data_IF_330243135363
#
_entry.id   IF_330243135363
#
_cell.length_a   1.000
_cell.length_b   1.000
_cell.length_c   1.000
_cell.angle_alpha   90.00
_cell.angle_beta   90.00
_cell.angle_gamma   90.00
#
_symmetry.space_group_name_H-M   'P 1'
#
loop_
_entity.id
_entity.type
_entity.pdbx_description
1 polymer ?
#
# COMPACT_ATOMS: atom_id res chain seq x y z
N UNK A 1 3.01 -26.93 -14.65
CA UNK A 1 3.44 -26.99 -13.16
C UNK A 1 2.38 -27.26 -12.28
N UNK A 2 2.59 -28.31 -11.23
CA UNK A 2 1.86 -28.90 -10.17
C UNK A 2 2.21 -27.50 -9.20
N UNK A 3 1.28 -26.34 -8.67
CA UNK A 3 1.43 -25.80 -7.48
C UNK A 3 1.84 -26.71 -5.91
N UNK A 4 2.90 -26.22 -5.40
CA UNK A 4 2.59 -26.72 -4.12
C UNK A 4 1.50 -26.37 -2.95
N UNK A 5 1.08 -27.72 -1.98
CA UNK A 5 0.35 -28.09 -1.53
C UNK A 5 0.38 -26.55 -0.08
N UNK A 6 1.62 -25.88 0.13
CA UNK A 6 1.41 -24.64 0.75
C UNK A 6 1.12 -23.42 0.59
N UNK A 7 1.12 -23.49 -0.78
CA UNK A 7 0.72 -21.89 -1.62
C UNK A 7 -0.85 -21.57 -1.10
N UNK A 8 -1.54 -22.65 -0.95
CA UNK A 8 -3.04 -22.31 -0.73
C UNK A 8 -2.67 -22.01 1.04
N UNK A 9 -1.77 -21.91 1.55
CA UNK A 9 -1.46 -21.05 3.25
C UNK A 9 -1.53 -19.57 3.43
N UNK A 10 -1.03 -19.04 1.76
CA UNK A 10 -0.76 -17.94 2.04
C UNK A 10 -2.15 -16.80 1.89
N UNK A 11 -1.99 -16.18 2.86
CA UNK A 11 -3.07 -15.35 3.16
C UNK A 11 -2.87 -14.30 2.96
N UNK A 12 -1.79 -13.82 2.25
CA UNK A 12 -1.39 -12.66 1.87
C UNK A 12 -0.08 -12.27 1.63
N UNK A 13 0.15 -11.53 0.50
CA UNK A 13 1.04 -11.21 0.02
C UNK A 13 1.67 -9.76 0.70
N UNK A 14 2.97 -9.42 1.12
CA UNK A 14 3.04 -7.60 1.03
C UNK A 14 4.54 -7.58 0.66
N UNK A 15 4.85 -6.32 0.23
CA UNK A 15 6.15 -5.74 -0.28
C UNK A 15 6.68 -5.14 0.06
N UNK A 16 7.34 -4.64 1.21
CA UNK A 16 7.80 -3.69 1.42
C UNK A 16 9.92 -3.62 0.47
N UNK A 17 10.11 -2.80 0.03
CA UNK A 17 11.67 -2.79 -0.55
C UNK A 17 12.06 -1.95 0.12
N UNK A 18 13.41 -2.47 0.79
CA UNK A 18 14.59 -1.78 1.28
C UNK A 18 14.79 -0.53 0.81
N UNK A 19 14.46 0.79 0.77
CA UNK A 19 15.41 2.03 -0.20
C UNK A 19 16.24 3.16 0.59
N UNK A 20 17.24 3.59 -0.05
CA UNK A 20 17.83 5.08 1.10
C UNK A 20 16.78 6.08 0.23
N UNK A 21 16.50 6.65 1.67
CA UNK A 21 15.88 7.98 0.93
C UNK A 21 16.52 9.51 1.30
N UNK A 22 17.59 9.54 0.35
CA UNK A 22 18.25 10.97 -0.17
C UNK A 22 17.61 11.77 -0.19
N UNK A 23 18.23 12.81 0.38
CA UNK A 23 17.65 14.19 0.23
C UNK A 23 16.66 14.69 -0.64
N UNK A 24 17.14 14.43 -2.00
CA UNK A 24 16.90 14.68 -3.37
C UNK A 24 14.79 14.08 -3.31
N UNK A 25 15.12 13.27 -2.93
CA UNK A 25 13.51 12.40 -3.06
C UNK A 25 12.47 13.21 -2.13
N UNK A 26 12.90 14.06 -1.38
CA UNK A 26 11.66 14.58 -0.11
C UNK A 26 11.94 16.38 -0.81
N UNK A 27 12.66 16.27 -1.76
CA UNK A 27 12.23 18.19 -2.49
C UNK A 27 10.95 18.30 -3.32
N UNK A 28 10.57 17.46 -3.79
CA UNK A 28 9.09 17.16 -4.29
C UNK A 28 7.82 16.27 -4.03
N UNK A 29 6.55 16.67 -4.34
CA UNK A 29 5.85 15.74 -3.53
C UNK A 29 5.85 14.69 -4.72
N UNK A 30 5.95 14.69 -5.93
CA UNK A 30 5.80 13.71 -7.14
C UNK A 30 6.68 12.88 -6.40
N UNK A 31 8.10 13.36 -6.64
CA UNK A 31 9.33 11.84 -5.59
C UNK A 31 9.42 11.37 -4.57
N UNK A 32 8.48 11.79 -3.36
CA UNK A 32 7.90 11.24 -2.56
C UNK A 32 6.74 10.35 -2.44
N UNK A 33 5.92 10.50 -3.25
CA UNK A 33 5.01 10.13 -3.95
C UNK A 33 5.70 8.11 -4.19
N UNK A 34 6.45 8.76 -5.68
CA UNK A 34 7.06 7.73 -6.53
C UNK A 34 7.71 6.55 -5.45
N UNK A 35 8.67 7.38 -4.54
CA UNK A 35 9.21 6.70 -3.22
C UNK A 35 8.81 5.81 -2.93
N UNK A 36 7.48 6.34 -1.66
CA UNK A 36 6.13 5.60 -1.76
C UNK A 36 6.03 4.20 -2.39
N UNK A 37 5.72 4.74 -3.43
CA UNK A 37 5.23 3.56 -4.19
C UNK A 37 5.62 2.72 -4.69
N UNK A 38 7.34 2.64 -4.89
CA UNK A 38 8.48 1.80 -5.15
C UNK A 38 8.78 1.32 -3.67
N UNK A 39 8.61 1.76 -2.73
CA UNK A 39 9.13 0.86 -1.47
C UNK A 39 8.00 -0.19 -1.08
N UNK A 40 6.46 0.10 -1.66
CA UNK A 40 5.33 -0.39 -1.31
C UNK A 40 5.12 -1.67 -2.25
N UNK A 41 5.77 -2.28 -3.15
CA UNK A 41 5.45 -2.40 -4.40
C UNK A 41 4.52 -2.27 -5.30
N UNK A 42 4.24 -1.12 -5.33
CA UNK A 42 2.41 -0.63 -6.26
C UNK A 42 3.06 -0.46 -7.35
N UNK A 43 4.49 -0.17 -7.82
CA UNK A 43 4.99 0.05 -9.35
C UNK A 43 6.43 -0.99 -9.32
N UNK A 44 6.12 -1.26 -9.95
CA UNK A 44 7.57 -1.90 -10.79
C UNK A 44 8.75 -1.04 -10.33
N UNK A 45 10.36 -1.71 -11.08
CA UNK A 45 11.58 -0.34 -10.95
C UNK A 45 11.72 -0.14 -12.31
N UNK A 46 11.21 -0.80 -13.54
CA UNK A 46 11.13 -0.39 -14.75
C UNK A 46 9.86 0.81 -14.96
N UNK A 47 8.86 0.29 -14.38
CA UNK A 47 7.57 0.86 -14.32
C UNK A 47 7.04 2.20 -15.51
N UNK A 48 6.77 2.66 -16.33
CA UNK A 48 6.85 3.66 -17.46
C UNK A 48 5.49 4.41 -16.74
N UNK A 49 4.75 3.74 -16.50
CA UNK A 49 3.01 3.96 -16.49
C UNK A 49 3.36 5.04 -15.05
N UNK A 50 2.32 5.85 -14.62
CA UNK A 50 2.82 6.95 -13.56
C UNK A 50 1.52 7.07 -13.10
N UNK A 51 0.57 6.21 -13.88
CA UNK A 51 -1.02 6.40 -13.24
C UNK A 51 -0.96 6.27 -11.92
N UNK A 52 -0.66 5.33 -11.12
CA UNK A 52 -0.92 5.00 -9.29
C UNK A 52 -0.32 6.36 -9.10
N UNK A 53 0.82 7.01 -9.36
CA UNK A 53 1.07 7.80 -8.77
C UNK A 53 0.28 9.08 -8.86
N UNK A 54 -0.80 9.48 -9.71
CA UNK A 54 -1.27 10.22 -10.18
C UNK A 54 -3.02 9.94 -9.09
N UNK A 55 -3.45 8.91 -8.96
CA UNK A 55 -3.80 8.61 -8.06
C UNK A 55 -3.53 8.76 -6.32
N UNK A 56 -2.38 8.41 -5.88
CA UNK A 56 -1.94 8.46 -5.26
C UNK A 56 -2.38 9.60 -4.90
N UNK A 57 -1.55 10.85 -4.76
CA UNK A 57 -1.82 11.97 -5.05
C UNK A 57 -3.07 13.00 -4.65
N UNK A 58 -3.93 12.54 -5.73
CA UNK A 58 -5.36 12.43 -5.99
C UNK A 58 -5.90 11.30 -3.91
N UNK A 59 -5.29 10.99 -3.86
CA UNK A 59 -5.84 10.19 -2.09
C UNK A 59 -5.34 10.93 -1.15
N UNK A 60 -4.42 11.40 -1.12
CA UNK A 60 -3.26 11.93 -0.28
C UNK A 60 -4.20 13.58 -0.28
N UNK A 61 -4.65 14.31 -0.82
CA UNK A 61 -4.88 15.29 -1.03
C UNK A 61 -6.20 15.54 -0.93
N UNK A 62 -7.02 14.88 -0.86
CA UNK A 62 -8.66 14.90 -0.64
C UNK A 62 -8.54 14.28 0.88
N UNK A 63 -7.93 12.95 1.30
CA UNK A 63 -8.19 12.71 2.30
C UNK A 63 -7.86 13.70 3.37
N UNK A 64 -6.47 14.31 3.27
CA UNK A 64 -5.47 14.57 4.25
C UNK A 64 -5.87 16.25 4.14
N UNK A 65 -5.60 16.62 2.50
CA UNK A 65 -5.49 18.06 2.78
C UNK A 65 -7.26 18.72 2.48
N UNK A 66 -8.13 18.14 2.36
CA UNK A 66 -10.02 18.31 2.33
C UNK A 66 -10.88 17.68 3.28
N UNK A 67 -9.85 16.86 3.96
CA UNK A 67 -9.97 16.05 5.00
C UNK A 67 -12.20 15.40 4.84
N UNK A 68 -11.83 14.84 3.54
CA UNK A 68 -13.24 14.58 2.60
C UNK A 68 -12.61 13.09 2.35
N UNK A 69 -13.46 11.65 2.59
CA UNK A 69 -13.17 10.83 1.97
C UNK A 69 -13.88 10.78 0.68
N UNK A 70 -13.31 10.28 -0.62
CA UNK A 70 -13.04 10.32 -1.82
C UNK A 70 -14.38 9.46 -2.42
N UNK A 71 -15.11 9.50 -3.24
CA UNK A 71 -15.48 8.69 -4.43
C UNK A 71 -14.83 8.28 -5.65
N UNK A 72 -14.72 6.99 -6.11
CA UNK A 72 -14.65 7.11 -7.40
C UNK A 72 -14.41 7.96 -8.54
N UNK A 73 -15.70 8.49 -8.69
CA UNK A 73 -16.30 10.15 -9.73
C UNK A 73 -14.90 11.41 -8.74
N UNK A 74 -15.05 11.51 -7.94
CA UNK A 74 -13.76 12.48 -7.50
C UNK A 74 -12.90 12.45 -7.50
N UNK A 75 -12.49 11.10 -7.16
CA UNK A 75 -10.72 10.81 -7.54
C UNK A 75 -10.46 11.08 -8.95
N UNK A 76 -11.70 9.99 -9.90
CA UNK A 76 -10.95 10.80 -11.68
C UNK A 76 -11.12 12.41 -11.65
N UNK A 77 -12.33 13.03 -10.79
CA UNK A 77 -12.10 14.39 -11.26
C UNK A 77 -10.68 15.13 -11.14
N UNK A 78 -10.48 14.88 -9.82
CA UNK A 78 -9.05 15.64 -9.55
C UNK A 78 -8.15 14.81 -10.28
N UNK A 79 -7.80 14.23 -10.96
CA UNK A 79 -6.65 13.65 -11.15
C UNK A 79 -7.25 14.16 -13.19
N UNK A 80 -8.27 14.35 -13.38
CA UNK A 80 -8.40 15.21 -14.49
C UNK A 80 -8.39 16.27 -14.52
N UNK A 81 -8.70 17.43 -13.45
CA UNK A 81 -8.70 18.77 -13.39
C UNK A 81 -7.01 18.95 -12.86
N UNK A 82 -6.21 18.18 -12.09
CA UNK A 82 -5.09 17.95 -11.91
C UNK A 82 -3.86 18.12 -12.93
N UNK A 83 -3.94 16.41 -13.61
CA UNK A 83 -2.73 16.01 -14.23
C UNK A 83 -3.33 16.01 -15.62
N UNK A 84 -4.61 16.59 -16.25
CA UNK A 84 -5.13 16.74 -17.40
C UNK A 84 -5.07 15.36 -18.27
N UNK A 85 -5.45 14.66 -17.31
CA UNK A 85 -5.43 12.93 -17.61
C UNK A 85 -7.06 12.06 -17.40
N UNK A 86 -7.20 11.55 -18.06
CA UNK A 86 -8.52 10.72 -17.87
C UNK A 86 -8.32 9.24 -17.49
N UNK A 87 -8.87 8.68 -16.61
CA UNK A 87 -8.52 7.47 -16.18
C UNK A 87 -9.63 6.69 -16.13
N UNK A 88 -9.99 5.82 -16.84
CA UNK A 88 -10.88 4.58 -16.56
C UNK A 88 -11.39 4.25 -15.17
N UNK A 89 -12.43 3.93 -14.52
CA UNK A 89 -12.83 3.45 -14.16
C UNK A 89 -12.79 1.92 -13.41
N UNK A 90 -11.95 1.15 -14.57
CA UNK A 90 -11.51 -0.22 -14.60
C UNK A 90 -10.21 -0.02 -14.11
N UNK A 91 -9.43 1.13 -14.47
CA UNK A 91 -7.59 1.13 -14.21
C UNK A 91 -8.01 1.76 -12.66
N UNK A 92 -8.22 2.86 -12.32
CA UNK A 92 -8.83 3.24 -10.85
C UNK A 92 -9.45 2.23 -10.10
N UNK A 93 -10.04 1.34 -9.94
CA UNK A 93 -10.50 0.42 -9.30
C UNK A 93 -9.32 -0.80 -9.51
N UNK A 94 -8.09 -0.80 -10.20
CA UNK A 94 -7.41 -2.11 -10.45
C UNK A 94 -6.02 -1.36 -9.21
N UNK A 95 -5.73 0.43 -9.33
CA UNK A 95 -4.92 0.61 -8.20
C UNK A 95 -5.34 0.51 -6.77
N UNK A 96 -6.54 1.19 -7.01
CA UNK A 96 -7.93 1.30 -5.34
C UNK A 96 -7.18 -0.18 -4.73
N UNK A 97 -7.77 -1.17 -5.24
CA UNK A 97 -7.82 -2.68 -4.97
C UNK A 97 -6.46 -3.07 -4.68
N UNK A 98 -5.08 -2.86 -5.27
CA UNK A 98 -3.81 -2.87 -4.58
C UNK A 98 -3.81 -2.20 -3.52
N UNK A 99 -4.18 -1.11 -2.93
CA UNK A 99 -3.81 -0.26 -1.96
C UNK A 99 -4.44 -0.85 -0.87
N UNK A 100 -6.21 -1.79 -1.52
CA UNK A 100 -6.43 -1.79 -0.18
C UNK A 100 -6.20 -3.44 0.29
N UNK A 101 -5.23 -4.34 -0.61
CA UNK A 101 -4.61 -5.66 -0.53
C UNK A 101 -3.31 -4.95 0.42
N UNK A 102 -2.99 -4.26 0.38
CA UNK A 102 -2.06 -3.90 1.38
C UNK A 102 -2.52 -3.18 2.88
N UNK A 103 -3.65 -3.33 3.13
CA UNK A 103 -3.93 -2.69 4.38
C UNK A 103 -3.72 -0.97 4.28
N UNK A 104 -3.30 -0.34 3.31
CA UNK A 104 -3.17 1.08 3.07
C UNK A 104 -4.63 1.68 3.17
N UNK A 105 -5.37 1.58 2.29
CA UNK A 105 -6.82 1.75 2.07
C UNK A 105 -7.83 0.86 2.58
N UNK A 106 -8.78 1.78 2.80
CA UNK A 106 -10.22 0.40 3.67
C UNK A 106 -11.25 1.67 2.80
N UNK A 107 -12.25 0.87 1.98
CA UNK A 107 -13.52 1.20 1.61
C UNK A 107 -14.60 1.33 2.33
N UNK A 108 -15.73 2.17 2.80
CA UNK A 108 -16.81 2.32 3.46
C UNK A 108 -17.93 3.60 2.77
N UNK A 109 -18.53 2.59 2.63
CA UNK A 109 -19.69 3.24 2.01
C UNK A 109 -19.35 3.85 0.68
N UNK A 110 -18.82 3.05 -0.68
CA UNK A 110 -18.27 3.92 -1.48
C UNK A 110 -17.06 4.63 -1.57
N UNK A 111 -16.90 4.94 -0.50
CA UNK A 111 -15.61 6.06 -0.15
C UNK A 111 -14.67 5.36 -0.10
N UNK A 112 -13.07 6.34 -0.35
CA UNK A 112 -12.28 5.29 -0.10
C UNK A 112 -10.97 6.07 1.33
N UNK A 113 -10.68 5.71 2.04
CA UNK A 113 -9.69 6.51 3.31
C UNK A 113 -8.47 5.73 3.22
N UNK A 114 -8.16 6.09 3.66
CA UNK A 114 -6.20 5.60 4.73
C UNK A 114 -6.79 4.98 5.83
N UNK A 115 -6.74 3.97 5.75
CA UNK A 115 -6.47 2.78 7.24
C UNK A 115 -6.69 3.24 8.45
N UNK A 116 -6.79 3.67 9.53
CA UNK A 116 -6.53 4.50 10.47
C UNK A 116 -6.54 3.26 11.50
N UNK A 117 -5.36 3.50 12.43
CA UNK A 117 -4.73 2.92 13.67
C UNK A 117 -5.84 2.67 14.20
N UNK A 118 -6.07 1.58 15.35
CA UNK A 118 -7.08 1.39 16.28
C UNK A 118 -6.63 2.68 17.43
N UNK A 119 -7.32 3.73 17.56
CA UNK A 119 -7.41 5.23 18.52
C UNK A 119 -6.02 5.95 17.68
N UNK A 120 -6.14 6.18 16.66
CA UNK A 120 -5.03 6.82 16.05
C UNK A 120 -6.22 7.96 15.26
N UNK A 121 -5.92 9.36 15.19
CA UNK A 121 -5.78 10.10 14.29
C UNK A 121 -6.08 9.69 12.78
N UNK A 122 -7.16 10.71 12.02
CA UNK A 122 -7.63 10.33 10.49
C UNK A 122 -6.23 10.34 9.79
N UNK A 123 -5.27 11.53 10.16
CA UNK A 123 -4.26 11.66 9.70
C UNK A 123 -3.06 11.69 10.02
N UNK A 124 -2.63 10.52 11.45
CA UNK A 124 -1.35 10.08 11.72
C UNK A 124 -1.48 8.84 10.88
N UNK A 125 -0.98 8.75 9.70
CA UNK A 125 -0.47 8.11 8.73
C UNK A 125 0.91 6.92 8.80
N UNK A 126 1.80 7.93 9.86
CA UNK A 126 2.09 7.16 10.46
C UNK A 126 2.02 5.74 11.44
N UNK A 127 1.04 6.44 12.45
CA UNK A 127 0.23 5.42 13.54
C UNK A 127 0.00 4.19 12.78
N UNK A 128 -0.94 4.62 11.29
CA UNK A 128 -1.65 4.18 10.41
C UNK A 128 -0.67 2.76 9.86
N UNK A 129 0.29 3.19 9.38
CA UNK A 129 1.17 1.90 8.87
C UNK A 129 1.93 1.18 9.64
N UNK A 130 2.36 1.90 10.83
CA UNK A 130 2.73 1.01 11.88
C UNK A 130 1.77 -0.34 12.11
N UNK A 131 0.89 0.22 13.09
CA UNK A 131 -0.21 -0.44 13.17
C UNK A 131 -0.59 -1.96 12.14
N UNK A 132 -0.55 -1.70 11.22
CA UNK A 132 -1.34 -2.30 9.57
C UNK A 132 -0.23 -3.43 9.38
N UNK A 133 1.11 -2.72 8.98
CA UNK A 133 2.46 -3.17 8.51
C UNK A 133 3.13 -3.91 9.47
N UNK A 134 3.63 -3.52 10.71
CA UNK A 134 4.21 -4.13 11.52
C UNK A 134 3.82 -5.28 12.27
N UNK A 135 2.23 -5.02 12.32
CA UNK A 135 1.61 -6.28 13.02
C UNK A 135 1.79 -7.54 12.68
N UNK A 136 1.26 -7.40 10.84
CA UNK A 136 1.44 -8.62 9.83
C UNK A 136 2.61 -9.12 9.82
N UNK A 137 4.27 -7.88 9.91
CA UNK A 137 5.36 -8.74 9.69
C UNK A 137 5.60 -9.26 10.80
N UNK A 138 5.43 -8.77 12.22
CA UNK A 138 5.63 -9.55 13.26
C UNK A 138 4.85 -11.16 13.46
N UNK A 139 3.76 -10.80 13.07
CA UNK A 139 3.12 -12.42 13.24
C UNK A 139 3.75 -13.70 12.07
N UNK A 140 4.14 -12.77 10.77
CA UNK A 140 4.73 -13.89 10.20
C UNK A 140 6.05 -14.64 10.48
N UNK A 141 7.20 -12.86 11.13
CA UNK A 141 8.45 -13.70 11.84
C UNK A 141 7.89 -14.55 13.54
N UNK A 142 7.55 -14.44 13.95
CA UNK A 142 6.54 -15.54 14.90
C UNK A 142 6.53 -17.12 14.49
N UNK A 143 5.50 -17.04 12.99
CA UNK A 143 5.57 -18.47 12.26
C UNK A 143 6.80 -18.66 11.96
N UNK A 144 7.64 -18.02 11.38
CA UNK A 144 9.00 -18.53 10.67
C UNK A 144 10.05 -18.87 11.97
N UNK A 145 9.90 -18.64 12.74
CA UNK A 145 10.40 -19.05 14.08
C UNK A 145 10.35 -20.61 14.72
N UNK A 146 8.88 -20.24 14.55
CA UNK A 146 8.48 -21.69 15.27
C UNK A 146 8.95 -22.66 14.06
N UNK A 147 8.44 -22.43 12.68
CA UNK A 147 9.17 -23.70 11.66
C UNK A 147 10.73 -23.65 12.27
N UNK A 148 11.49 -22.68 11.82
CA UNK A 148 13.08 -23.00 12.56
C UNK A 148 13.44 -23.79 13.93
N UNK A 149 12.78 -23.51 14.86
CA UNK A 149 13.05 -24.28 15.98
C UNK A 149 12.83 -25.80 15.65
N UNK A 150 11.36 -25.77 14.89
CA UNK A 150 11.09 -27.53 14.47
C UNK A 150 12.21 -28.10 13.24
N UNK A 151 12.51 -27.54 12.40
CA UNK A 151 13.40 -27.60 11.46
C UNK A 151 14.91 -28.45 12.37
N UNK A 152 15.55 -27.24 12.98
CA UNK A 152 16.65 -27.41 13.93
C UNK A 152 16.25 -28.84 14.56
N UNK A 153 15.35 -28.84 15.49
CA UNK A 153 15.15 -29.76 16.32
C UNK A 153 15.28 -30.86 15.51
N UNK A 154 14.30 -31.21 14.11
CA UNK A 154 14.78 -32.49 13.30
C UNK A 154 15.52 -32.92 12.89
N UNK A 155 16.74 -32.30 12.68
CA UNK A 155 18.34 -32.60 11.92
C UNK A 155 18.87 -32.48 12.79
N UNK A 156 18.84 -32.42 14.37
CA UNK A 156 19.84 -32.72 15.03
C UNK A 156 19.83 -34.31 15.82
N UNK A 157 18.16 -34.87 15.55
CA UNK A 157 18.62 -36.32 15.63
C UNK A 157 18.96 -37.43 14.91
#
# INVERSE_FOLDING_TARGET
MSELPESSLIRKTFTIRTMDLPPNVKLTRRSMLRWFALAFGLISEKESRTTVLDVLDALFYLNLSKNSNPTVSEIQSYIKKKHSKNISEKLLHYHLNRMKETDLLIRKNQMYLFNPAPLAERDDLKASFNHYITKNISSTLTHLEEVFFELASSYKK
#
